data_IF_540431623500
#
_entry.id   IF_540431623500
#
_cell.length_a   1.000
_cell.length_b   1.000
_cell.length_c   1.000
_cell.angle_alpha   90.00
_cell.angle_beta   90.00
_cell.angle_gamma   90.00
#
_symmetry.space_group_name_H-M   'P 1'
#
loop_
_entity.id
_entity.type
_entity.pdbx_description
1 polymer ?
#
# COMPACT_ATOMS: atom_id res chain seq x y z
N UNK A 1 18.04 13.05 -32.79
CA UNK A 1 16.70 12.83 -33.32
C UNK A 1 16.71 11.14 -32.97
N UNK A 2 16.05 11.11 -31.56
CA UNK A 2 16.19 9.97 -30.49
C UNK A 2 14.67 9.62 -31.05
N UNK A 3 14.91 8.33 -31.30
CA UNK A 3 13.13 7.54 -31.33
C UNK A 3 12.94 6.96 -30.09
N UNK A 4 11.43 7.66 -29.67
CA UNK A 4 11.66 7.39 -28.18
C UNK A 4 10.14 5.44 -28.32
N UNK A 5 11.20 4.69 -28.15
CA UNK A 5 10.84 3.03 -27.88
C UNK A 5 9.32 3.38 -26.90
N UNK A 6 8.36 3.35 -27.82
CA UNK A 6 7.35 3.15 -26.74
C UNK A 6 7.24 1.79 -26.21
N UNK A 7 7.07 1.37 -24.82
CA UNK A 7 6.84 0.13 -23.89
C UNK A 7 5.49 -0.13 -25.04
N UNK A 8 5.70 -1.55 -25.25
CA UNK A 8 4.60 -2.15 -25.37
C UNK A 8 4.17 -2.52 -23.79
N UNK A 9 3.04 -1.73 -23.29
CA UNK A 9 2.31 -2.58 -22.57
C UNK A 9 1.15 -3.04 -23.11
N UNK A 10 1.56 -4.11 -22.88
CA UNK A 10 0.56 -5.38 -23.17
C UNK A 10 -0.74 -5.27 -21.82
N UNK A 11 -1.60 -4.56 -21.98
CA UNK A 11 -2.64 -4.36 -21.29
C UNK A 11 -3.50 -5.56 -21.70
N UNK A 12 -3.89 -7.02 -21.06
CA UNK A 12 -4.61 -8.31 -21.28
C UNK A 12 -5.81 -7.41 -21.47
N UNK A 13 -6.72 -8.01 -22.08
CA UNK A 13 -8.02 -7.08 -22.58
C UNK A 13 -8.81 -7.74 -21.14
N UNK A 14 -8.71 -8.46 -20.54
CA UNK A 14 -9.40 -9.45 -19.00
C UNK A 14 -9.06 -8.40 -17.94
N UNK A 15 -8.27 -6.97 -18.59
CA UNK A 15 -8.68 -5.78 -17.34
C UNK A 15 -9.48 -5.12 -16.98
N UNK A 16 -10.52 -4.72 -18.27
CA UNK A 16 -11.29 -4.34 -17.82
C UNK A 16 -12.17 -4.59 -17.19
N UNK A 17 -12.87 -6.03 -17.14
CA UNK A 17 -13.32 -6.79 -16.14
C UNK A 17 -13.42 -7.42 -14.72
N UNK A 18 -12.22 -6.54 -14.28
CA UNK A 18 -11.49 -6.61 -12.94
C UNK A 18 -11.44 -5.19 -11.78
N UNK A 19 -12.25 -4.73 -10.86
CA UNK A 19 -12.52 -3.80 -10.31
C UNK A 19 -12.00 -4.39 -9.19
N UNK A 20 -10.40 -4.51 -8.49
CA UNK A 20 -9.86 -4.59 -7.18
C UNK A 20 -10.45 -3.59 -5.68
N UNK A 21 -11.25 -4.34 -5.05
CA UNK A 21 -11.48 -3.57 -3.55
C UNK A 21 -10.37 -3.26 -2.70
N UNK A 22 -10.45 -2.48 -1.95
CA UNK A 22 -9.70 -2.60 -0.56
C UNK A 22 -9.79 -3.13 0.55
N UNK A 23 -8.81 -3.81 0.83
CA UNK A 23 -8.61 -4.75 1.71
C UNK A 23 -9.70 -4.22 3.07
N UNK A 24 -10.74 -5.35 3.14
CA UNK A 24 -11.63 -5.11 4.17
C UNK A 24 -11.01 -5.27 5.63
N UNK A 25 -10.69 -4.69 6.42
CA UNK A 25 -10.11 -4.72 7.77
C UNK A 25 -11.32 -3.51 8.66
N UNK A 26 -10.55 -3.56 10.12
CA UNK A 26 -10.94 -3.40 11.24
C UNK A 26 -10.58 -1.59 11.14
N UNK A 27 -11.86 -0.60 11.27
CA UNK A 27 -11.00 0.61 11.68
C UNK A 27 -9.88 1.15 12.19
N UNK A 28 -9.14 1.80 11.33
CA UNK A 28 -7.42 2.47 11.56
C UNK A 28 -7.37 3.04 13.05
N UNK A 29 -6.60 2.30 13.60
CA UNK A 29 -6.03 3.02 14.91
C UNK A 29 -5.17 4.10 14.65
N UNK A 30 -4.97 5.09 15.60
CA UNK A 30 -3.56 5.82 15.20
C UNK A 30 -2.05 5.36 15.26
N UNK A 31 -2.11 4.33 16.03
CA UNK A 31 -0.89 3.03 16.15
C UNK A 31 -0.47 2.35 14.75
N UNK A 32 -1.13 2.15 14.10
CA UNK A 32 -1.20 1.54 12.30
C UNK A 32 -0.76 2.52 11.35
N UNK A 33 -0.02 2.41 11.06
CA UNK A 33 0.54 2.73 10.00
C UNK A 33 0.59 2.10 8.61
N UNK A 34 -0.42 1.80 7.62
CA UNK A 34 -0.34 1.01 6.61
C UNK A 34 0.40 1.59 5.23
N UNK A 35 1.40 1.06 4.22
CA UNK A 35 2.19 1.47 3.68
C UNK A 35 1.69 0.84 2.24
N UNK A 36 1.67 1.70 1.20
CA UNK A 36 0.94 1.66 0.04
C UNK A 36 1.93 2.38 -0.65
N UNK A 37 1.69 2.14 -1.96
CA UNK A 37 2.77 2.72 -3.74
C UNK A 37 3.28 4.06 -3.11
N UNK A 38 2.01 4.48 -3.00
CA UNK A 38 1.60 6.20 -2.81
C UNK A 38 2.27 6.54 -1.63
N UNK A 39 2.26 6.12 -0.02
CA UNK A 39 3.44 6.48 0.67
C UNK A 39 4.04 7.17 0.20
N UNK A 40 4.66 7.88 0.68
CA UNK A 40 5.80 9.34 1.03
C UNK A 40 6.83 8.35 2.11
N UNK A 41 7.95 8.06 1.54
CA UNK A 41 8.85 7.07 2.65
C UNK A 41 9.37 7.90 3.38
N UNK A 42 9.81 9.04 3.25
CA UNK A 42 10.11 10.06 4.45
C UNK A 42 9.15 10.83 5.34
N UNK A 43 8.08 10.53 4.77
CA UNK A 43 6.69 11.11 5.55
C UNK A 43 6.29 9.93 6.22
N UNK A 44 6.32 8.93 5.74
CA UNK A 44 5.92 7.30 6.96
C UNK A 44 7.11 7.25 7.86
N UNK A 45 8.64 7.56 7.79
CA UNK A 45 9.07 7.78 8.84
C UNK A 45 9.14 8.86 9.48
N UNK A 46 8.95 9.77 9.72
CA UNK A 46 8.51 10.79 10.65
C UNK A 46 7.41 10.68 11.50
N UNK A 47 6.13 10.57 10.63
CA UNK A 47 5.14 9.97 11.32
C UNK A 47 5.29 8.96 12.52
N UNK A 48 6.61 7.53 11.77
CA UNK A 48 6.57 6.35 12.63
C UNK A 48 7.18 6.99 13.77
N UNK A 49 8.73 7.98 13.50
CA UNK A 49 9.31 8.87 14.86
C UNK A 49 8.07 8.95 16.21
N UNK A 50 7.75 10.41 15.32
CA UNK A 50 6.84 10.95 16.29
C UNK A 50 5.75 10.23 17.01
N UNK A 51 4.81 9.41 16.35
CA UNK A 51 4.10 8.39 17.38
C UNK A 51 4.52 7.49 18.30
N UNK A 52 5.79 6.90 18.25
CA UNK A 52 6.61 6.36 19.15
C UNK A 52 7.69 7.43 19.98
N UNK A 53 7.99 8.34 19.67
CA UNK A 53 9.22 9.14 20.51
C UNK A 53 8.32 10.34 21.36
N UNK A 54 7.46 11.32 20.40
CA UNK A 54 7.37 12.60 20.64
C UNK A 54 5.87 12.32 21.74
N UNK A 55 4.71 11.47 20.70
CA UNK A 55 3.42 10.95 21.28
C UNK A 55 3.92 9.61 22.42
N UNK A 56 4.81 9.51 22.35
CA UNK A 56 4.67 8.48 23.55
C UNK A 56 4.47 7.18 23.39
N UNK A 57 3.41 6.84 22.32
CA UNK A 57 3.11 5.33 22.45
C UNK A 57 3.92 4.15 22.51
N UNK A 58 3.32 2.98 23.03
CA UNK A 58 4.89 2.09 23.37
C UNK A 58 5.17 1.31 23.06
N UNK A 59 3.78 1.34 21.69
CA UNK A 59 4.30 0.57 19.96
C UNK A 59 3.42 1.05 18.87
N UNK A 60 3.83 0.62 17.71
CA UNK A 60 3.21 0.79 16.47
C UNK A 60 3.09 -0.14 15.52
N UNK A 61 2.08 -0.57 14.83
CA UNK A 61 1.78 -1.42 13.94
C UNK A 61 2.13 -1.02 12.38
N UNK A 62 3.50 -1.15 11.49
CA UNK A 62 3.85 -0.99 10.28
C UNK A 62 3.47 -1.99 9.41
N UNK A 63 2.34 -1.91 8.53
CA UNK A 63 1.40 -2.70 7.87
C UNK A 63 1.96 -3.12 6.24
N UNK A 64 2.10 -3.72 6.05
CA UNK A 64 2.76 -4.28 4.44
C UNK A 64 2.09 -5.12 3.72
N UNK A 65 1.29 -4.84 2.63
CA UNK A 65 0.56 -6.34 1.80
C UNK A 65 1.42 -6.28 0.49
N UNK A 66 1.73 -7.76 0.45
CA UNK A 66 2.22 -7.91 -1.17
C UNK A 66 3.54 -7.45 -1.11
N UNK A 67 3.66 -6.92 -2.90
CA UNK A 67 4.83 -5.74 -3.23
C UNK A 67 5.23 -4.90 -1.95
N UNK A 68 4.52 -4.32 -0.77
CA UNK A 68 4.74 -3.18 0.21
C UNK A 68 5.39 -4.15 1.20
N UNK A 69 5.57 -5.28 1.22
CA UNK A 69 6.36 -6.00 2.38
C UNK A 69 8.29 -5.55 2.83
N UNK A 70 8.46 -5.21 1.14
CA UNK A 70 9.74 -4.90 1.23
C UNK A 70 10.15 -3.35 1.56
N UNK A 71 9.11 -2.43 1.24
CA UNK A 71 9.13 -1.37 1.91
C UNK A 71 9.05 -1.10 3.30
N UNK A 72 8.07 -1.68 3.48
CA UNK A 72 8.15 -2.22 5.16
C UNK A 72 8.91 -2.11 5.87
N UNK A 73 9.40 -2.95 5.37
CA UNK A 73 10.50 -3.60 5.98
C UNK A 73 11.91 -2.43 6.18
N UNK A 74 12.11 -1.74 4.89
CA UNK A 74 13.13 -0.81 5.27
C UNK A 74 12.90 0.47 5.67
N UNK A 75 11.15 0.82 5.77
CA UNK A 75 10.86 1.57 7.04
C UNK A 75 11.45 1.31 8.45
N UNK A 76 11.58 0.21 8.83
CA UNK A 76 11.37 -0.47 10.27
C UNK A 76 12.72 -0.07 10.38
N UNK A 77 13.93 0.00 9.74
CA UNK A 77 15.06 -0.60 9.68
C UNK A 77 15.57 1.08 9.82
N UNK A 78 15.12 1.40 8.50
CA UNK A 78 15.32 3.17 8.96
C UNK A 78 15.17 3.89 10.08
N UNK A 79 13.73 3.83 10.38
CA UNK A 79 13.36 3.96 11.71
C UNK A 79 13.97 3.62 12.92
N UNK A 80 14.62 2.43 13.32
CA UNK A 80 15.93 1.78 14.01
C UNK A 80 17.01 2.72 14.13
N UNK A 81 17.36 2.95 13.13
CA UNK A 81 18.84 3.79 12.66
C UNK A 81 18.47 5.19 13.51
N UNK A 82 17.32 5.56 12.57
CA UNK A 82 16.96 7.37 12.70
C UNK A 82 16.79 7.42 14.69
N UNK A 83 16.73 6.26 15.26
CA UNK A 83 16.14 6.39 16.59
C UNK A 83 17.00 5.78 17.49
N UNK A 84 18.51 5.41 17.09
CA UNK A 84 19.70 5.02 17.41
C UNK A 84 19.86 3.99 18.05
N UNK A 85 18.81 3.06 17.52
CA UNK A 85 18.60 1.71 18.57
C UNK A 85 17.62 1.52 19.64
N UNK A 86 16.77 2.61 20.25
CA UNK A 86 16.59 2.72 21.03
C UNK A 86 14.93 2.20 20.59
N UNK A 87 14.88 1.32 19.28
CA UNK A 87 13.02 0.64 19.34
C UNK A 87 13.48 -0.69 19.15
N UNK A 88 12.62 -1.50 19.31
CA UNK A 88 12.93 -2.95 19.05
C UNK A 88 11.61 -3.12 18.43
N UNK A 89 11.93 -4.33 17.16
CA UNK A 89 10.71 -4.90 16.64
C UNK A 89 11.14 -5.81 16.00
N UNK A 90 9.37 -6.91 16.34
CA UNK A 90 9.32 -8.04 15.93
C UNK A 90 8.30 -8.30 14.50
N UNK A 91 8.94 -9.12 13.63
CA UNK A 91 8.36 -9.16 12.11
C UNK A 91 7.00 -10.12 12.82
N UNK A 92 5.81 -10.21 12.32
CA UNK A 92 4.66 -11.25 12.06
C UNK A 92 4.28 -10.90 10.91
N UNK A 93 3.51 -12.15 10.93
CA UNK A 93 2.91 -12.39 8.98
C UNK A 93 1.33 -13.00 9.20
N UNK A 94 0.77 -12.82 8.55
CA UNK A 94 -0.71 -12.44 8.37
C UNK A 94 -1.39 -12.92 7.16
N UNK A 95 -2.38 -13.41 6.44
CA UNK A 95 -3.13 -13.80 5.69
C UNK A 95 -4.33 -12.75 5.69
N UNK A 96 -4.21 -11.99 4.10
CA UNK A 96 -5.61 -11.04 4.36
C UNK A 96 -6.37 -11.48 2.97
N UNK A 97 -7.94 -11.62 3.31
CA UNK A 97 -8.47 -11.86 2.37
C UNK A 97 -9.09 -11.11 1.49
N UNK A 98 -8.95 -11.04 0.19
CA UNK A 98 -9.23 -9.47 -0.71
C UNK A 98 -10.20 -10.02 -1.57
N UNK A 99 -11.43 -9.27 -2.09
CA UNK A 99 -12.36 -9.61 -3.17
C UNK A 99 -12.03 -8.32 -3.70
N UNK A 100 -12.06 -9.37 -5.35
CA UNK A 100 -12.06 -8.15 -6.05
C UNK A 100 -13.20 -7.96 -7.13
N UNK A 101 -14.34 -7.28 -7.63
CA UNK A 101 -15.30 -7.86 -8.39
C UNK A 101 -14.96 -7.60 -9.77
N UNK A 102 -15.51 -9.19 -10.20
CA UNK A 102 -15.71 -9.03 -11.88
C UNK A 102 -17.34 -8.51 -12.71
N UNK A 103 -16.52 -7.55 -13.66
CA UNK A 103 -17.76 -6.65 -14.25
C UNK A 103 -18.39 -7.59 -15.32
N UNK A 104 -19.23 -8.28 -15.59
CA UNK A 104 -19.80 -8.51 -16.73
C UNK A 104 -19.51 -7.67 -17.79
N UNK A 105 -19.50 -8.60 -19.16
CA UNK A 105 -18.81 -7.62 -20.46
C UNK A 105 -19.94 -6.40 -20.97
N UNK A 106 -21.49 -7.05 -20.41
CA UNK A 106 -23.00 -6.78 -21.10
C UNK A 106 -22.48 -5.09 -20.72
N UNK A 107 -22.28 -4.63 -19.39
CA UNK A 107 -22.33 -3.62 -18.40
C UNK A 107 -21.20 -2.55 -18.83
N UNK A 108 -20.12 -3.40 -18.89
CA UNK A 108 -19.27 -2.35 -19.97
C UNK A 108 -19.35 -1.43 -20.92
N UNK A 109 -20.17 -2.20 -22.12
CA UNK A 109 -20.96 -1.72 -23.02
C UNK A 109 -22.32 -0.49 -22.67
N UNK A 110 -22.86 -0.42 -21.59
CA UNK A 110 -23.91 0.21 -20.93
C UNK A 110 -22.99 1.53 -20.95
N UNK A 111 -21.82 1.04 -20.15
CA UNK A 111 -21.06 2.67 -19.79
C UNK A 111 -20.79 3.33 -20.77
N UNK A 112 -20.40 2.71 -21.75
CA UNK A 112 -19.46 3.51 -22.97
C UNK A 112 -20.41 3.59 -24.14
N UNK A 113 -22.11 4.01 -23.85
CA UNK A 113 -23.15 4.04 -24.72
C UNK A 113 -23.68 5.44 -23.99
N UNK A 114 -23.67 5.45 -22.69
CA UNK A 114 -24.44 6.93 -21.86
C UNK A 114 -23.23 7.93 -21.33
N UNK A 115 -22.45 7.92 -21.94
CA UNK A 115 -21.40 8.61 -21.25
C UNK A 115 -20.92 10.05 -22.33
N UNK A 116 -22.06 11.13 -22.23
CA UNK A 116 -22.49 12.63 -22.28
C UNK A 116 -21.23 13.15 -21.41
#
# INVERSE_FOLDING_TARGET
>A
MGKHKKRHVQTSQRSQLLKKRKPQRPATIPTDIYISRSSNFKGQLQRAKKLLIEDGYPSITIHGLGAMIQKSINLVLALKDLTHNQITYKATTGTVELIDDIIPEDDVKFKLFFKE
#
